data_IF_687964955960
#
_entry.id   IF_687964955960
#
_cell.length_a   1.000
_cell.length_b   1.000
_cell.length_c   1.000
_cell.angle_alpha   90.00
_cell.angle_beta   90.00
_cell.angle_gamma   90.00
#
_symmetry.space_group_name_H-M   'P 1'
#
loop_
_entity.id
_entity.type
_entity.pdbx_description
1 polymer ?
#
# COMPACT_ATOMS: atom_id res chain seq x y z
N UNK A 1 27.24 -2.85 -3.02
CA UNK A 1 26.38 -2.07 -2.34
C UNK A 1 25.58 -2.70 -1.55
N UNK A 2 25.13 -2.20 -0.10
CA UNK A 2 24.41 -2.74 0.32
C UNK A 2 22.59 -2.92 -0.04
N UNK A 3 22.07 -3.84 0.42
CA UNK A 3 21.07 -4.38 -0.63
C UNK A 3 20.02 -3.34 -0.69
N UNK A 4 20.20 -3.08 0.53
CA UNK A 4 18.57 -1.55 0.34
C UNK A 4 19.09 -0.77 -0.66
N UNK A 5 20.57 -0.33 -1.05
CA UNK A 5 20.61 0.70 -1.90
C UNK A 5 20.73 -0.34 -3.54
N UNK A 6 20.84 -1.47 -3.74
CA UNK A 6 20.26 -1.67 -4.53
C UNK A 6 19.17 -2.26 -4.87
N UNK A 7 18.09 -2.40 -4.29
CA UNK A 7 16.82 -2.56 -3.92
C UNK A 7 16.29 -1.04 -4.53
N UNK A 8 16.70 -0.18 -3.69
CA UNK A 8 16.23 1.65 -4.57
C UNK A 8 16.41 1.54 -5.34
N UNK A 9 17.89 1.48 -6.17
CA UNK A 9 17.81 1.24 -7.84
C UNK A 9 17.46 0.70 -8.75
N UNK A 10 16.82 0.16 -8.03
CA UNK A 10 16.22 -1.67 -8.93
C UNK A 10 14.52 -1.01 -8.86
N UNK A 11 13.84 -0.73 -7.74
CA UNK A 11 12.61 0.47 -8.04
C UNK A 11 12.91 1.30 -8.59
N UNK A 12 13.46 2.47 -8.02
CA UNK A 12 12.98 4.39 -7.91
C UNK A 12 14.31 4.57 -8.57
N UNK A 13 15.09 3.69 -9.15
CA UNK A 13 16.80 4.61 -9.89
C UNK A 13 16.07 4.88 -11.03
N UNK A 14 16.72 5.52 -12.13
CA UNK A 14 16.54 6.57 -13.45
C UNK A 14 15.94 4.98 -14.37
N UNK A 15 16.66 3.85 -14.37
CA UNK A 15 15.64 3.14 -15.26
C UNK A 15 15.11 2.26 -14.14
N UNK A 16 14.73 2.25 -12.46
CA UNK A 16 13.96 1.77 -11.98
C UNK A 16 12.70 0.64 -12.29
N UNK A 17 12.06 0.03 -11.97
CA UNK A 17 10.61 -0.50 -12.35
C UNK A 17 9.34 -0.15 -12.25
N UNK A 18 9.76 0.95 -11.20
CA UNK A 18 8.06 1.43 -11.03
C UNK A 18 8.71 3.26 -11.58
N UNK A 19 9.31 3.29 -12.50
CA UNK A 19 9.68 4.79 -13.50
C UNK A 19 8.99 4.58 -15.03
N UNK A 20 8.78 3.49 -15.08
CA UNK A 20 8.05 3.22 -16.61
C UNK A 20 6.58 2.36 -16.35
N UNK A 21 6.00 3.24 -16.70
CA UNK A 21 4.42 3.13 -16.96
C UNK A 21 3.95 2.01 -17.42
N UNK A 22 4.21 0.53 -16.46
CA UNK A 22 3.21 -0.58 -17.12
C UNK A 22 1.99 -0.60 -16.87
N UNK A 23 1.14 -0.72 -17.53
CA UNK A 23 -0.44 -1.26 -17.13
C UNK A 23 -0.80 -2.07 -15.98
N UNK A 24 -1.07 -1.65 -15.06
CA UNK A 24 -1.58 -2.87 -13.89
C UNK A 24 -3.16 -3.45 -14.05
N UNK A 25 -3.28 -4.40 -13.71
CA UNK A 25 -4.73 -5.39 -14.32
C UNK A 25 -4.29 -7.16 -15.06
N UNK A 26 -5.38 -7.63 -15.58
CA UNK A 26 -5.63 -9.30 -16.44
C UNK A 26 -4.36 -9.14 -16.86
N UNK A 27 -3.69 -8.07 -17.84
CA UNK A 27 -3.00 -7.86 -18.80
C UNK A 27 -1.39 -7.49 -18.65
N UNK A 28 -1.52 -6.97 -16.98
CA UNK A 28 -0.50 -6.04 -16.52
C UNK A 28 0.30 -7.66 -15.49
N UNK A 29 1.14 -6.71 -14.96
CA UNK A 29 2.23 -7.50 -14.03
C UNK A 29 1.61 -7.82 -12.70
N UNK A 30 0.58 -7.33 -12.32
CA UNK A 30 -0.48 -7.62 -11.02
C UNK A 30 -1.45 -7.48 -10.70
N UNK A 31 -1.88 -8.15 -9.94
CA UNK A 31 -3.44 -8.41 -9.35
C UNK A 31 -3.60 -8.13 -7.78
N UNK A 32 -4.04 -6.96 -7.74
CA UNK A 32 -3.99 -5.97 -6.31
C UNK A 32 -5.47 -6.28 -5.82
N UNK A 33 -5.72 -6.05 -4.58
CA UNK A 33 -7.04 -5.83 -4.00
C UNK A 33 -7.87 -5.02 -4.48
N UNK A 34 -7.26 -3.73 -4.96
CA UNK A 34 -8.16 -2.62 -5.89
C UNK A 34 -8.32 -3.41 -7.38
N UNK A 35 -7.28 -3.72 -8.32
CA UNK A 35 -8.16 -4.65 -9.36
C UNK A 35 -9.13 -5.74 -9.13
N UNK A 36 -8.75 -5.89 -7.82
CA UNK A 36 -10.04 -7.48 -7.67
C UNK A 36 -11.45 -7.26 -7.50
N UNK A 37 -11.62 -5.99 -7.16
CA UNK A 37 -13.34 -5.55 -6.91
C UNK A 37 -13.55 -4.02 -6.52
N UNK A 38 -13.96 -3.10 -6.53
CA UNK A 38 -14.61 -2.16 -6.48
C UNK A 38 -14.88 -1.66 -4.98
N UNK A 39 -15.56 -2.73 -4.68
CA UNK A 39 -16.08 -3.01 -3.64
C UNK A 39 -14.69 -2.45 -2.08
N UNK A 40 -13.79 -2.85 -2.37
CA UNK A 40 -12.46 -3.00 -1.94
C UNK A 40 -12.66 -1.36 -1.48
N UNK A 41 -12.12 -0.39 -2.69
CA UNK A 41 -12.44 0.96 -2.27
C UNK A 41 -13.74 1.95 -1.41
N UNK A 42 -14.62 0.82 -2.02
CA UNK A 42 -15.64 1.45 -1.71
C UNK A 42 -16.22 1.02 -0.33
N UNK A 43 -15.54 0.02 0.80
CA UNK A 43 -15.52 -0.22 1.76
C UNK A 43 -14.63 0.78 2.90
N UNK A 44 -13.66 1.04 2.13
CA UNK A 44 -12.60 1.80 2.95
C UNK A 44 -13.27 3.35 3.15
N UNK A 45 -14.04 3.81 1.58
CA UNK A 45 -14.56 4.85 1.68
C UNK A 45 -16.40 5.20 2.95
N UNK A 46 -16.47 3.89 2.50
CA UNK A 46 -17.64 3.57 3.66
C UNK A 46 -17.01 3.71 5.20
N UNK A 47 -15.83 3.51 5.51
CA UNK A 47 -15.44 3.79 6.86
C UNK A 47 -14.87 5.03 7.12
N UNK A 48 -14.33 5.71 6.01
CA UNK A 48 -14.15 7.50 6.48
C UNK A 48 -15.66 8.08 6.45
N UNK A 49 -16.41 8.03 5.71
CA UNK A 49 -17.77 8.16 5.76
C UNK A 49 -18.34 7.87 7.10
N UNK A 50 -17.94 7.03 7.96
CA UNK A 50 -18.73 6.85 9.05
C UNK A 50 -18.01 7.42 10.41
N UNK A 51 -16.54 7.97 9.89
CA UNK A 51 -15.87 8.90 10.84
C UNK A 51 -16.25 10.54 10.42
N UNK A 52 -16.58 10.93 9.27
CA UNK A 52 -17.41 12.42 9.24
C UNK A 52 -18.67 12.28 9.71
N UNK A 53 -19.69 10.94 9.88
CA UNK A 53 -20.93 11.22 11.06
C UNK A 53 -20.59 11.32 11.88
N UNK A 54 -19.50 10.46 12.58
CA UNK A 54 -19.30 10.41 14.03
C UNK A 54 -18.69 12.14 14.22
N UNK A 55 -18.29 12.96 13.48
CA UNK A 55 -17.50 14.41 14.12
C UNK A 55 -16.09 13.96 13.92
N UNK A 56 -15.42 12.47 13.19
CA UNK A 56 -14.51 12.39 13.80
C UNK A 56 -13.12 12.47 12.98
N UNK A 57 -14.18 13.22 11.53
CA UNK A 57 -13.42 13.76 10.50
C UNK A 57 -13.69 15.12 9.87
N UNK A 58 -13.05 15.74 9.18
CA UNK A 58 -13.02 16.78 8.47
C UNK A 58 -13.92 16.45 6.73
N UNK A 59 -15.01 16.94 6.41
CA UNK A 59 -15.73 17.56 5.00
C UNK A 59 -14.80 18.51 4.69
N UNK A 60 -13.70 19.07 4.85
CA UNK A 60 -13.32 20.32 4.11
C UNK A 60 -11.74 19.56 3.90
N UNK A 61 -11.32 18.56 4.67
CA UNK A 61 -9.77 18.24 4.50
C UNK A 61 -9.98 17.04 3.24
N UNK A 62 -8.61 16.51 3.47
CA UNK A 62 -8.40 15.63 2.45
C UNK A 62 -8.28 14.18 2.44
N UNK A 63 -8.69 13.45 1.03
CA UNK A 63 -8.90 12.15 0.65
C UNK A 63 -7.19 11.88 -0.03
N UNK A 64 -6.49 11.53 0.30
CA UNK A 64 -5.26 11.29 -0.55
C UNK A 64 -4.95 9.55 -0.30
N UNK A 65 -4.58 9.16 -1.33
CA UNK A 65 -4.05 8.21 -2.26
C UNK A 65 -2.24 7.90 -2.39
N UNK A 66 -1.17 7.46 -1.64
CA UNK A 66 -0.01 6.97 -2.17
C UNK A 66 0.23 5.96 -2.57
N UNK A 67 0.52 6.42 -3.73
CA UNK A 67 1.00 4.94 -4.77
C UNK A 67 0.01 4.90 -5.27
N UNK A 68 -1.00 5.58 -6.23
CA UNK A 68 -2.21 5.20 -6.66
C UNK A 68 -2.38 4.42 -7.88
N UNK A 69 -1.46 4.02 -8.44
CA UNK A 69 -0.96 3.58 -9.84
C UNK A 69 -1.90 4.53 -10.83
N UNK A 70 -2.77 3.88 -10.91
CA UNK A 70 -4.13 4.34 -12.43
C UNK A 70 -5.05 5.43 -11.80
N UNK A 71 -5.14 5.48 -10.35
CA UNK A 71 -6.08 5.92 -9.47
C UNK A 71 -7.61 5.65 -9.24
N UNK A 72 -7.51 3.89 -9.32
CA UNK A 72 -8.76 3.37 -9.00
C UNK A 72 -9.68 3.37 -7.79
N UNK A 73 -8.59 2.89 -6.65
CA UNK A 73 -8.77 2.79 -5.74
C UNK A 73 -9.03 4.53 -4.96
N UNK A 74 -8.64 5.84 -5.31
CA UNK A 74 -9.59 6.79 -5.01
C UNK A 74 -10.37 6.81 -5.64
N UNK A 75 -10.56 6.57 -7.07
CA UNK A 75 -11.99 6.63 -7.93
C UNK A 75 -13.32 6.00 -7.28
N UNK A 76 -12.96 4.68 -6.84
CA UNK A 76 -13.93 3.92 -6.44
C UNK A 76 -14.47 4.76 -4.84
N UNK A 77 -13.46 4.81 -4.35
CA UNK A 77 -13.66 6.00 -2.97
C UNK A 77 -14.17 7.00 -3.23
N UNK A 78 -13.88 7.97 -3.99
CA UNK A 78 -15.13 8.79 -4.49
C UNK A 78 -16.47 8.91 -5.09
N UNK A 79 -16.48 7.73 -5.64
CA UNK A 79 -17.48 6.82 -6.39
C UNK A 79 -18.74 6.45 -5.16
N UNK A 80 -18.12 5.92 -4.44
CA UNK A 80 -18.96 5.63 -2.76
C UNK A 80 -18.88 6.99 -1.92
N UNK A 81 -18.06 7.81 -1.41
CA UNK A 81 -18.73 8.87 -1.15
C UNK A 81 -19.59 9.79 -2.19
N UNK A 82 -19.86 9.52 -2.92
CA UNK A 82 -21.04 10.73 -3.55
C UNK A 82 -21.90 10.10 -3.71
N UNK A 83 -22.23 8.64 -3.77
CA UNK A 83 -23.07 7.68 -3.59
C UNK A 83 -23.66 8.10 -1.93
N UNK A 84 -23.02 7.88 -1.05
CA UNK A 84 -23.62 8.05 0.38
C UNK A 84 -24.15 9.55 0.62
N UNK A 85 -22.95 10.86 0.14
CA UNK A 85 -23.58 12.40 0.02
C UNK A 85 -22.72 12.82 -0.83
N UNK A 86 -23.63 13.58 -1.71
CA UNK A 86 -22.94 14.07 -3.49
C UNK A 86 -22.13 15.37 -2.45
N UNK A 87 -22.51 15.71 -1.46
CA UNK A 87 -21.97 17.23 -1.02
C UNK A 87 -20.59 16.98 -0.86
N UNK A 88 -20.23 15.67 -0.90
CA UNK A 88 -18.69 15.58 -0.09
C UNK A 88 -17.89 15.48 -1.26
N UNK A 89 -18.25 15.64 -2.38
CA UNK A 89 -17.53 15.63 -3.53
C UNK A 89 -16.98 17.61 -3.24
N UNK A 90 -17.89 17.98 -3.34
CA UNK A 90 -18.02 19.50 -3.18
C UNK A 90 -16.84 19.91 -2.40
N UNK A 91 -16.93 19.55 -0.81
CA UNK A 91 -16.16 20.07 0.25
C UNK A 91 -14.77 19.17 0.50
N UNK A 92 -14.83 18.02 0.12
CA UNK A 92 -12.91 17.54 0.34
C UNK A 92 -12.60 18.02 -0.72
N UNK A 93 -11.12 17.53 -0.04
CA UNK A 93 -10.12 17.43 -1.58
C UNK A 93 -9.23 16.62 -1.48
N UNK A 94 -9.31 16.22 -3.31
CA UNK A 94 -8.61 14.92 -3.51
C UNK A 94 -7.04 15.14 -4.01
N UNK A 95 -6.02 14.14 -3.63
CA UNK A 95 -5.17 14.05 -3.59
C UNK A 95 -4.36 12.49 -3.99
N UNK A 96 -3.34 12.87 -4.72
CA UNK A 96 -2.03 11.72 -4.77
C UNK A 96 -0.57 12.12 -4.79
N UNK A 97 -0.10 11.39 -3.92
CA UNK A 97 1.13 11.28 -3.83
C UNK A 97 1.48 10.30 -4.81
N UNK A 98 2.45 10.78 -6.17
CA UNK A 98 3.03 10.08 -7.18
C UNK A 98 4.26 11.24 -7.65
N UNK A 99 5.46 10.41 -7.90
CA UNK A 99 6.14 11.70 -7.93
C UNK A 99 6.58 11.59 -9.75
N UNK A 100 6.19 10.66 -10.77
CA UNK A 100 6.46 10.33 -11.91
C UNK A 100 5.33 11.08 -13.34
N UNK A 101 6.01 11.77 -13.76
CA UNK A 101 5.24 12.80 -14.31
C UNK A 101 3.75 12.05 -15.74
N UNK A 102 4.79 10.78 -16.28
CA UNK A 102 3.87 10.11 -17.12
C UNK A 102 2.51 8.96 -16.04
N UNK A 103 2.65 9.25 -15.17
CA UNK A 103 1.95 8.22 -14.65
C UNK A 103 0.59 8.96 -14.00
N UNK A 104 1.26 10.23 -13.56
CA UNK A 104 0.05 11.57 -13.32
C UNK A 104 -0.44 11.72 -14.89
N UNK A 105 0.08 12.09 -15.83
CA UNK A 105 -0.82 12.12 -16.80
C UNK A 105 -2.14 10.92 -16.85
N UNK A 106 -1.59 9.42 -16.87
CA UNK A 106 -2.38 8.86 -17.09
C UNK A 106 -3.85 8.65 -15.91
N UNK A 107 -3.08 9.04 -14.51
CA UNK A 107 -3.91 9.32 -13.42
C UNK A 107 -5.41 9.82 -13.79
N UNK A 108 -4.70 11.56 -14.15
CA UNK A 108 -5.56 12.31 -14.38
C UNK A 108 -6.14 12.04 -15.77
N UNK A 109 -5.82 11.69 -16.91
CA UNK A 109 -6.64 11.17 -17.57
C UNK A 109 -7.66 9.92 -17.34
N UNK A 110 -7.91 9.08 -16.71
CA UNK A 110 -8.74 8.12 -16.36
C UNK A 110 -9.76 8.65 -15.27
N UNK A 111 -9.64 9.94 -14.19
CA UNK A 111 -10.09 10.45 -13.56
C UNK A 111 -11.37 11.49 -14.02
N UNK A 112 -10.29 12.25 -15.43
CA UNK A 112 -11.48 12.73 -16.40
C UNK A 112 -12.64 12.04 -16.63
N UNK A 113 -11.78 10.64 -17.81
CA UNK A 113 -12.53 9.74 -17.80
C UNK A 113 -13.94 9.46 -16.81
N UNK A 114 -13.59 9.25 -15.62
CA UNK A 114 -14.67 8.70 -14.82
C UNK A 114 -15.06 9.58 -14.06
N UNK A 115 -15.32 11.06 -13.89
CA UNK A 115 -16.04 12.62 -13.36
C UNK A 115 -15.74 14.03 -14.16
N UNK A 116 -15.75 13.49 -15.39
CA UNK A 116 -15.55 14.69 -15.89
C UNK A 116 -14.82 16.14 -15.52
N UNK A 117 -15.35 16.95 -15.16
CA UNK A 117 -14.32 18.37 -14.24
C UNK A 117 -15.24 18.71 -13.04
N UNK A 118 -15.83 17.38 -12.02
CA UNK A 118 -16.56 17.46 -10.76
C UNK A 118 -15.81 17.73 -9.93
N UNK A 119 -14.48 16.28 -10.19
CA UNK A 119 -13.41 16.03 -9.50
C UNK A 119 -12.56 16.70 -9.91
N UNK A 120 -11.36 17.63 -9.12
CA UNK A 120 -9.90 17.92 -9.30
C UNK A 120 -9.13 16.92 -8.30
N UNK A 121 -8.23 16.90 -9.17
CA UNK A 121 -6.67 15.62 -7.72
C UNK A 121 -5.33 16.81 -8.11
N UNK A 122 -5.07 16.72 -6.78
CA UNK A 122 -3.70 17.48 -6.67
C UNK A 122 -3.19 16.29 -7.12
N UNK A 123 -1.95 16.52 -7.36
CA UNK A 123 -0.61 15.79 -6.97
C UNK A 123 0.12 16.20 -6.63
N UNK A 124 0.79 15.57 -5.51
CA UNK A 124 2.18 15.60 -4.63
C UNK A 124 3.35 14.68 -5.27
N UNK A 125 4.79 15.67 -5.14
CA UNK A 125 5.62 14.60 -5.29
C UNK A 125 6.40 13.40 -4.34
N UNK A 126 5.90 14.11 -2.90
CA UNK A 126 6.35 13.26 -1.31
C UNK A 126 5.21 13.63 -0.53
N UNK A 127 4.70 12.85 0.34
CA UNK A 127 3.90 13.35 1.86
C UNK A 127 4.04 13.99 2.30
N UNK A 128 5.39 14.94 2.35
CA UNK A 128 6.33 15.63 3.38
C UNK A 128 5.64 17.43 2.38
N UNK A 129 5.39 16.93 1.06
CA UNK A 129 4.36 18.55 0.35
C UNK A 129 3.04 18.24 0.97
N UNK A 130 2.68 17.51 1.22
CA UNK A 130 1.31 17.63 1.84
C UNK A 130 1.17 18.49 3.19
N UNK A 131 0.84 19.34 3.25
CA UNK A 131 -0.12 20.70 4.36
C UNK A 131 -1.48 20.56 4.45
N UNK A 132 -2.38 19.98 5.68
CA UNK A 132 -3.73 20.09 5.75
C UNK A 132 -3.80 19.79 7.25
N UNK A 133 -4.72 20.54 7.58
CA UNK A 133 -5.25 20.31 8.97
C UNK A 133 -6.35 19.09 9.46
N UNK A 134 -6.57 18.44 8.35
CA UNK A 134 -7.68 17.01 8.25
C UNK A 134 -6.90 16.58 6.61
N UNK A 135 -6.96 14.93 6.90
CA UNK A 135 -6.23 14.65 5.89
C UNK A 135 -6.65 12.53 6.11
N UNK A 136 -7.65 12.26 5.52
CA UNK A 136 -7.55 10.94 5.45
C UNK A 136 -6.84 10.04 4.05
N UNK A 137 -5.56 9.51 4.53
CA UNK A 137 -4.65 8.80 3.86
C UNK A 137 -4.92 7.29 3.59
N UNK A 138 -4.85 7.09 2.49
CA UNK A 138 -5.00 5.58 1.98
C UNK A 138 -3.41 5.06 1.47
N UNK A 139 -3.25 3.74 1.53
CA UNK A 139 -2.12 3.15 0.37
C UNK A 139 -2.71 2.04 0.52
N UNK A 140 -2.53 1.31 -0.74
CA UNK A 140 -2.68 -0.52 -0.80
C UNK A 140 -1.02 -0.74 -1.32
N UNK A 141 -0.45 -1.46 -0.76
CA UNK A 141 0.76 -2.08 -0.82
C UNK A 141 1.98 -1.56 -1.01
N UNK A 142 2.57 -0.38 -0.45
CA UNK A 142 3.17 0.46 -0.28
C UNK A 142 4.67 0.05 0.67
N UNK A 143 4.35 -0.88 1.36
CA UNK A 143 5.45 -1.25 2.75
C UNK A 143 6.59 -2.05 1.95
N UNK A 144 5.88 -3.32 1.55
CA UNK A 144 6.31 -4.47 0.55
C UNK A 144 7.14 -3.76 -0.39
N UNK A 145 7.46 -2.93 -1.14
CA UNK A 145 8.09 -1.87 -1.89
C UNK A 145 9.06 -1.03 -1.16
N UNK A 146 9.26 -0.30 0.41
CA UNK A 146 10.72 -0.62 0.55
C UNK A 146 12.00 -0.72 0.43
N UNK A 147 13.15 -0.11 0.31
CA UNK A 147 14.17 -1.01 0.87
C UNK A 147 14.33 -1.44 1.60
N UNK A 148 15.02 -2.75 1.49
CA UNK A 148 15.25 -3.56 3.06
C UNK A 148 16.73 -4.19 3.10
N UNK A 149 17.09 -3.95 3.52
CA UNK A 149 18.59 -4.92 4.25
C UNK A 149 18.14 -6.59 4.43
N UNK A 150 19.15 -7.54 3.64
CA UNK A 150 19.04 -8.77 4.50
C UNK A 150 19.45 -9.17 5.25
N UNK A 151 18.69 -9.78 6.29
CA UNK A 151 19.81 -9.87 7.46
C UNK A 151 19.49 -11.35 7.80
N UNK A 152 21.21 -11.94 7.78
CA UNK A 152 21.33 -13.76 7.99
C UNK A 152 22.46 -13.97 8.92
N UNK A 153 22.29 -14.64 10.24
CA UNK A 153 22.87 -14.53 11.57
C UNK A 153 24.04 -14.02 11.40
N UNK A 154 23.97 -12.48 12.08
CA UNK A 154 24.14 -11.37 12.24
C UNK A 154 24.91 -10.76 11.26
N UNK A 155 24.84 -11.33 9.74
CA UNK A 155 25.27 -10.56 9.02
C UNK A 155 24.44 -9.94 7.79
N UNK A 156 24.28 -8.72 6.95
CA UNK A 156 24.06 -8.24 6.18
C UNK A 156 24.28 -8.65 4.45
N UNK A 157 23.51 -8.90 3.69
CA UNK A 157 23.60 -8.75 2.17
C UNK A 157 24.54 -7.11 1.65
N UNK A 158 25.36 -8.03 1.05
CA UNK A 158 25.78 -6.82 -0.56
C UNK A 158 26.02 -7.59 -1.68
N UNK A 159 25.42 -6.36 -2.65
CA UNK A 159 25.68 -7.04 -4.06
C UNK A 159 26.48 -6.55 -5.01
N UNK A 160 27.66 -7.51 -4.85
CA UNK A 160 28.73 -7.36 -6.11
C UNK A 160 28.74 -8.43 -7.50
N UNK A 161 28.70 -7.22 -8.23
CA UNK A 161 28.67 -8.30 -9.42
C UNK A 161 27.15 -9.05 -9.75
N UNK A 162 26.45 -8.68 -9.26
CA UNK A 162 24.85 -9.06 -9.63
C UNK A 162 24.57 -10.55 -8.68
N UNK A 163 25.98 -10.59 -7.21
CA UNK A 163 25.76 -11.62 -7.09
C UNK A 163 25.80 -11.07 -5.35
N UNK A 164 24.73 -11.74 -4.58
CA UNK A 164 24.66 -11.80 -3.23
C UNK A 164 26.38 -12.14 -2.38
N UNK A 165 26.57 -11.22 -1.27
CA UNK A 165 27.64 -11.51 -0.14
C UNK A 165 27.09 -11.19 1.03
N UNK A 166 28.12 -12.05 1.97
CA UNK A 166 27.41 -11.44 3.27
C UNK A 166 28.59 -10.61 3.98
N UNK A 167 28.13 -9.58 4.60
CA UNK A 167 28.74 -8.76 5.79
C UNK A 167 28.64 -8.41 6.89
N UNK A 168 29.43 -8.43 7.91
CA UNK A 168 29.12 -8.37 9.67
C UNK A 168 27.82 -7.38 9.49
N UNK A 169 27.21 -7.04 10.05
CA UNK A 169 26.08 -6.23 10.17
C UNK A 169 26.36 -5.59 11.04
N UNK A 170 26.10 -3.96 11.10
CA UNK A 170 26.24 -2.87 11.81
C UNK A 170 25.33 -2.74 13.20
N UNK A 171 25.95 -2.84 14.33
CA UNK A 171 25.79 -2.58 15.61
C UNK A 171 23.89 -1.83 15.64
N UNK A 172 23.81 -0.97 14.97
CA UNK A 172 22.19 -0.47 14.47
C UNK A 172 21.39 -1.61 14.30
N UNK A 173 21.85 -2.50 13.78
CA UNK A 173 21.10 -3.63 12.83
C UNK A 173 20.79 -4.62 13.79
N UNK A 174 22.10 -4.73 14.31
CA UNK A 174 22.02 -5.84 15.61
C UNK A 174 21.08 -5.47 16.64
N UNK A 175 21.40 -4.37 17.18
CA UNK A 175 20.19 -4.04 18.41
C UNK A 175 18.85 -3.92 17.72
N UNK A 176 18.46 -3.52 16.80
CA UNK A 176 17.63 -4.33 16.03
C UNK A 176 16.51 -5.12 16.35
N UNK A 177 17.60 -6.17 15.60
CA UNK A 177 17.55 -7.47 15.41
C UNK A 177 17.35 -8.93 16.86
N UNK A 178 18.17 -8.00 17.61
CA UNK A 178 18.41 -8.61 18.46
C UNK A 178 16.88 -8.35 19.59
N UNK A 179 15.86 -6.76 19.39
CA UNK A 179 14.70 -6.62 20.07
C UNK A 179 13.65 -7.10 19.59
N UNK A 180 13.93 -7.73 18.18
CA UNK A 180 12.58 -8.74 17.39
C UNK A 180 12.95 -9.92 17.49
N UNK A 181 14.00 -10.23 17.81
CA UNK A 181 14.32 -11.57 17.62
C UNK A 181 14.39 -12.33 15.92
N UNK A 182 15.48 -11.12 15.19
CA UNK A 182 15.33 -11.53 14.24
C UNK A 182 16.86 -12.42 13.70
N UNK A 183 16.66 -13.45 13.59
CA UNK A 183 17.94 -14.32 12.99
C UNK A 183 18.02 -14.23 11.46
N UNK A 184 17.10 -14.33 10.68
CA UNK A 184 16.98 -14.38 9.50
C UNK A 184 16.19 -13.72 8.72
N UNK A 185 16.11 -12.61 7.91
CA UNK A 185 14.91 -11.87 7.06
C UNK A 185 15.56 -10.45 6.62
N UNK A 186 13.86 -9.89 6.33
CA UNK A 186 14.18 -8.53 6.04
C UNK A 186 13.90 -7.46 7.29
N UNK A 187 14.81 -6.60 6.79
CA UNK A 187 14.57 -5.25 7.79
C UNK A 187 14.50 -4.14 6.66
N UNK A 188 13.01 -3.41 6.88
CA UNK A 188 13.07 -2.26 6.15
C UNK A 188 13.63 -0.91 6.67
N UNK A 189 14.36 -0.84 5.15
CA UNK A 189 14.50 0.96 5.53
C UNK A 189 13.89 1.96 4.96
N UNK A 190 13.37 2.99 5.91
CA UNK A 190 13.00 4.09 5.56
C UNK A 190 11.02 3.85 6.00
N UNK A 191 10.68 3.40 6.81
CA UNK A 191 9.47 3.52 7.63
C UNK A 191 9.57 4.22 8.36
N UNK A 192 10.50 4.50 9.40
CA UNK A 192 10.35 5.86 10.11
C UNK A 192 10.65 7.30 9.65
N UNK A 193 11.48 7.08 8.37
CA UNK A 193 11.40 8.47 7.47
C UNK A 193 10.29 8.96 7.19
N UNK A 194 9.34 7.82 6.77
CA UNK A 194 8.47 8.02 5.75
C UNK A 194 7.03 8.32 6.68
N UNK A 195 7.00 7.86 7.85
CA UNK A 195 6.16 8.12 9.09
C UNK A 195 6.16 9.01 9.82
N UNK A 196 7.84 9.93 9.60
CA UNK A 196 8.43 11.27 9.92
C UNK A 196 7.73 12.58 9.22
N UNK A 197 7.43 11.87 7.74
CA UNK A 197 7.45 13.04 6.78
C UNK A 197 5.88 13.21 6.86
N UNK A 198 5.30 11.66 6.83
CA UNK A 198 3.72 12.21 7.22
C UNK A 198 3.09 12.84 8.34
N UNK A 199 4.18 12.87 9.68
CA UNK A 199 3.65 13.60 10.83
C UNK A 199 4.01 14.89 10.71
N UNK A 200 4.68 15.19 9.65
CA UNK A 200 5.02 16.77 9.23
C UNK A 200 4.30 17.93 8.59
N UNK A 201 3.31 17.19 8.11
CA UNK A 201 2.74 18.36 7.55
C UNK A 201 1.24 18.74 7.55
N UNK A 202 0.21 17.05 7.95
CA UNK A 202 -0.74 16.86 8.57
C UNK A 202 -1.08 16.59 10.30
N UNK A 203 -1.70 17.87 10.75
CA UNK A 203 -2.39 18.32 11.89
C UNK A 203 -2.72 16.59 12.33
N UNK A 204 -4.03 16.77 11.73
CA UNK A 204 -5.07 15.66 12.28
C UNK A 204 -4.42 14.36 11.22
N UNK A 205 -4.43 13.36 11.37
CA UNK A 205 -4.00 12.51 10.35
C UNK A 205 -5.15 10.86 11.04
N UNK A 206 -5.66 10.46 9.63
CA UNK A 206 -6.14 8.75 9.58
C UNK A 206 -5.51 8.27 8.81
N UNK A 207 -4.64 7.21 9.03
CA UNK A 207 -3.49 6.57 7.93
C UNK A 207 -3.72 5.19 7.88
N UNK A 208 -4.73 4.79 6.78
CA UNK A 208 -5.09 3.49 6.43
C UNK A 208 -4.83 2.96 5.39
N UNK A 209 -3.47 1.75 6.24
CA UNK A 209 -2.91 1.05 5.32
C UNK A 209 -2.83 -0.69 4.84
N UNK A 210 -3.03 -1.03 3.69
CA UNK A 210 -2.92 -2.35 3.41
C UNK A 210 -1.86 -3.24 2.75
N UNK A 211 -1.05 -4.32 3.39
CA UNK A 211 -0.32 -4.89 2.83
C UNK A 211 -0.13 -6.17 3.38
N UNK A 212 0.75 -7.39 2.38
CA UNK A 212 0.90 -8.87 2.94
C UNK A 212 2.08 -8.83 3.85
N UNK A 213 1.72 -9.49 4.42
CA UNK A 213 2.75 -10.06 5.65
C UNK A 213 2.08 -10.13 6.96
N UNK A 214 2.79 -10.27 8.29
CA UNK A 214 2.77 -10.30 9.43
C UNK A 214 2.77 -9.44 10.80
N UNK A 215 2.90 -9.76 11.95
CA UNK A 215 2.38 -8.70 12.80
C UNK A 215 4.60 -8.97 13.51
N UNK A 216 4.68 -9.99 13.28
CA UNK A 216 5.66 -10.27 13.95
C UNK A 216 6.88 -11.10 13.32
N UNK A 217 8.50 -10.70 12.91
CA UNK A 217 9.26 -11.42 12.16
C UNK A 217 9.10 -13.05 12.14
N UNK A 218 9.16 -13.81 10.83
CA UNK A 218 9.11 -15.08 10.92
C UNK A 218 10.55 -16.00 11.19
N UNK A 219 11.74 -14.90 11.29
CA UNK A 219 12.73 -15.91 10.72
C UNK A 219 13.23 -16.52 9.83
N UNK A 220 12.54 -16.27 8.53
CA UNK A 220 13.13 -16.52 7.19
C UNK A 220 12.73 -15.07 6.17
N UNK A 221 13.54 -16.15 4.57
CA UNK A 221 13.23 -14.41 4.33
C UNK A 221 11.92 -15.10 3.51
N UNK A 222 11.25 -13.75 2.60
CA UNK A 222 10.12 -13.49 2.36
C UNK A 222 10.28 -13.01 0.98
N UNK A 223 11.50 -11.99 0.84
CA UNK A 223 11.68 -11.63 -0.45
C UNK A 223 11.64 -12.33 -1.69
N UNK A 224 11.63 -11.76 -2.94
CA UNK A 224 11.08 -12.52 -3.88
C UNK A 224 10.98 -11.68 -5.05
N UNK A 225 11.25 -11.82 -6.25
CA UNK A 225 10.70 -11.57 -7.56
C UNK A 225 9.39 -11.47 -8.15
N UNK A 226 9.18 -10.71 -8.84
CA UNK A 226 7.58 -11.04 -9.52
C UNK A 226 7.85 -10.38 -10.80
N UNK A 227 7.76 -12.10 -11.92
CA UNK A 227 8.06 -11.84 -13.22
C UNK A 227 6.55 -12.77 -14.24
N UNK A 228 5.83 -12.11 -14.81
CA UNK A 228 4.74 -12.64 -15.56
C UNK A 228 4.02 -13.05 -14.77
N UNK A 229 3.18 -13.07 -13.75
CA UNK A 229 2.39 -13.49 -12.31
C UNK A 229 3.20 -14.75 -11.72
N UNK A 230 4.51 -15.12 -12.32
CA UNK A 230 5.14 -15.91 -11.51
C UNK A 230 6.19 -15.43 -9.98
N UNK A 231 6.19 -15.98 -9.42
CA UNK A 231 6.86 -15.54 -7.95
C UNK A 231 8.36 -16.08 -7.88
N UNK A 232 9.52 -15.47 -7.76
CA UNK A 232 10.62 -16.27 -7.92
C UNK A 232 11.56 -15.87 -6.23
N UNK A 233 11.34 -16.83 -5.57
CA UNK A 233 12.24 -16.67 -4.13
C UNK A 233 13.51 -15.74 -4.06
N UNK A 234 14.32 -14.78 -3.67
CA UNK A 234 15.39 -14.37 -4.16
C UNK A 234 16.61 -15.32 -3.82
N UNK A 235 16.45 -16.13 -3.41
CA UNK A 235 17.70 -17.21 -2.89
C UNK A 235 17.32 -18.74 -3.91
N UNK A 236 16.60 -18.52 -4.90
CA UNK A 236 16.05 -19.73 -5.76
C UNK A 236 16.95 -20.04 -6.61
N UNK A 237 17.51 -20.88 -6.94
CA UNK A 237 18.80 -21.35 -7.64
C UNK A 237 18.37 -20.88 -9.38
N UNK A 238 17.48 -21.05 -9.47
CA UNK A 238 16.73 -20.70 -11.36
C UNK A 238 16.81 -19.46 -11.42
N UNK A 239 17.31 -18.43 -10.41
CA UNK A 239 16.50 -16.93 -10.62
C UNK A 239 17.92 -16.36 -10.83
N UNK A 240 18.48 -15.48 -11.85
CA UNK A 240 19.39 -14.69 -12.82
C UNK A 240 19.18 -13.09 -12.54
N UNK A 241 19.67 -12.98 -10.93
CA UNK A 241 19.34 -11.71 -11.25
C UNK A 241 19.74 -10.73 -12.16
N UNK A 242 20.65 -10.93 -12.74
CA UNK A 242 21.31 -9.85 -13.75
C UNK A 242 20.09 -9.75 -14.77
N UNK A 243 19.08 -10.63 -14.96
CA UNK A 243 17.91 -10.70 -15.74
C UNK A 243 17.02 -9.73 -14.95
N UNK A 244 16.71 -9.89 -14.30
CA UNK A 244 15.48 -9.25 -13.17
C UNK A 244 16.07 -7.99 -12.92
N UNK A 245 17.00 -7.57 -12.43
CA UNK A 245 17.08 -6.16 -11.99
C UNK A 245 16.74 -5.03 -12.62
N UNK A 246 15.92 -4.34 -12.16
CA UNK A 246 14.93 -3.43 -12.52
C UNK A 246 13.99 -3.00 -13.81
N UNK A 247 13.99 -5.02 -14.23
CA UNK A 247 12.86 -5.30 -15.41
C UNK A 247 11.49 -6.16 -14.66
N UNK A 248 11.50 -6.48 -13.55
CA UNK A 248 10.87 -7.40 -12.91
C UNK A 248 10.87 -6.78 -11.27
N UNK A 249 10.00 -6.73 -10.51
CA UNK A 249 9.47 -6.33 -9.44
C UNK A 249 10.59 -7.32 -8.32
N UNK A 250 9.97 -6.48 -7.35
CA UNK A 250 10.95 -7.68 -5.86
C UNK A 250 10.13 -6.68 -4.57
N UNK A 251 9.39 -7.40 -3.78
CA UNK A 251 9.17 -7.15 -2.82
C UNK A 251 9.56 -7.95 -1.41
N UNK A 252 8.98 -7.98 -0.56
CA UNK A 252 8.79 -8.53 1.08
C UNK A 252 7.70 -9.03 1.65
N UNK A 253 7.38 -9.72 2.15
CA UNK A 253 6.34 -9.37 3.58
C UNK A 253 6.58 -8.54 4.31
N UNK A 254 5.60 -7.79 4.46
CA UNK A 254 6.14 -6.56 5.68
C UNK A 254 5.57 -6.73 7.05
N UNK A 255 6.43 -6.84 8.00
CA UNK A 255 6.59 -6.64 9.32
C UNK A 255 5.71 -5.29 10.27
N UNK A 256 4.54 -5.66 10.37
CA UNK A 256 3.56 -4.64 10.96
C UNK A 256 4.24 -4.24 12.22
N UNK A 257 4.84 -4.74 12.92
CA UNK A 257 5.54 -4.82 14.12
C UNK A 257 6.71 -3.37 13.94
N UNK A 258 7.34 -3.40 13.14
CA UNK A 258 8.34 -2.44 12.35
C UNK A 258 7.29 -0.85 11.81
N UNK A 259 6.31 -1.14 11.16
CA UNK A 259 5.60 -0.41 10.86
C UNK A 259 4.91 0.26 11.54
N UNK A 260 4.55 -0.54 12.87
CA UNK A 260 4.11 0.17 14.29
C UNK A 260 5.00 0.95 15.10
N UNK A 261 5.93 0.77 15.03
CA UNK A 261 6.86 1.23 15.40
C UNK A 261 7.45 2.39 15.33
N UNK A 262 7.26 2.54 14.30
CA UNK A 262 7.96 3.68 13.09
C UNK A 262 6.82 5.18 13.14
N UNK A 263 5.38 4.25 13.08
CA UNK A 263 4.66 5.29 13.29
C UNK A 263 4.22 6.29 14.92
N UNK A 264 4.21 4.60 15.55
CA UNK A 264 3.95 5.88 17.24
C UNK A 264 5.08 6.34 17.74
N UNK A 265 6.46 6.03 16.82
CA UNK A 265 7.79 6.85 17.10
C UNK A 265 7.67 8.24 16.78
N UNK A 266 6.86 8.28 15.70
CA UNK A 266 5.96 9.67 14.89
C UNK A 266 5.61 10.33 15.77
N UNK A 267 4.65 9.68 16.61
CA UNK A 267 3.48 10.42 17.67
C UNK A 267 1.86 10.12 17.10
N UNK A 268 2.07 9.19 16.14
CA UNK A 268 0.80 8.66 15.84
C UNK A 268 0.53 7.59 16.73
N UNK A 269 -1.19 7.15 17.10
CA UNK A 269 -1.43 5.85 17.85
C UNK A 269 -1.91 5.00 16.72
N UNK A 270 -1.98 3.81 17.02
CA UNK A 270 -2.26 2.37 16.39
C UNK A 270 -3.71 2.31 16.69
N UNK A 271 -4.75 2.33 15.78
CA UNK A 271 -5.83 2.38 16.14
C UNK A 271 -6.27 0.98 16.28
N UNK A 272 -5.96 0.32 15.31
CA UNK A 272 -6.29 -1.08 14.40
C UNK A 272 -5.41 -1.72 13.97
N UNK A 273 -4.90 -3.15 13.74
CA UNK A 273 -4.58 -4.15 13.34
C UNK A 273 -5.05 -5.06 13.22
N UNK A 274 -5.38 -5.60 11.86
CA UNK A 274 -6.41 -7.01 11.43
C UNK A 274 -6.21 -7.67 10.59
N UNK A 275 -6.41 -9.12 10.16
CA UNK A 275 -6.83 -9.00 8.87
C UNK A 275 -7.64 -8.27 7.87
N UNK A 276 -7.08 -8.32 6.42
CA UNK A 276 -8.01 -7.53 5.62
C UNK A 276 -9.30 -7.86 5.19
N UNK A 277 -10.10 -9.22 5.59
CA UNK A 277 -11.36 -9.66 5.60
C UNK A 277 -12.24 -9.17 6.93
N UNK A 278 -11.38 -9.09 8.01
CA UNK A 278 -12.30 -8.52 9.35
C UNK A 278 -12.26 -6.57 8.80
N UNK A 279 -11.59 -6.30 8.50
CA UNK A 279 -11.24 -4.83 8.42
C UNK A 279 -12.79 -4.61 7.27
N UNK A 280 -12.35 -5.43 5.97
CA UNK A 280 -13.28 -4.80 4.99
C UNK A 280 -14.71 -5.42 6.10
N UNK A 281 -15.17 -6.01 6.61
CA UNK A 281 -15.95 -6.44 7.07
C UNK A 281 -16.44 -5.60 8.26
N UNK A 282 -15.42 -5.04 9.22
CA UNK A 282 -16.21 -4.03 9.97
C UNK A 282 -16.58 -2.48 9.01
N UNK A 283 -15.63 -2.58 7.81
CA UNK A 283 -15.76 -1.28 6.83
C UNK A 283 -17.11 -1.16 6.56
N UNK A 284 -18.06 -2.42 6.58
CA UNK A 284 -19.51 -2.62 5.88
C UNK A 284 -19.34 -3.02 4.82
N UNK A 285 -18.35 -3.89 4.37
CA UNK A 285 -18.41 -4.71 3.18
C UNK A 285 -19.79 -5.66 2.55
N UNK A 286 -20.35 -5.96 3.95
CA UNK A 286 -21.48 -6.63 4.01
C UNK A 286 -22.99 -5.72 3.69
N UNK A 287 -22.77 -4.90 4.31
CA UNK A 287 -24.03 -3.89 4.03
C UNK A 287 -24.01 -3.12 2.57
N UNK A 288 -22.98 -2.94 2.18
CA UNK A 288 -22.60 -2.63 0.40
C UNK A 288 -23.00 -3.29 -0.74
N UNK A 289 -22.50 -4.66 0.11
CA UNK A 289 -22.91 -5.56 -1.29
C UNK A 289 -24.75 -6.02 -1.00
N UNK A 290 -24.81 -5.90 0.40
CA UNK A 290 -26.57 -5.90 0.08
C UNK A 290 -27.57 -4.66 -0.63
N UNK A 291 -26.79 -3.50 -0.01
CA UNK A 291 -27.54 -2.26 -0.52
C UNK A 291 -27.36 -2.75 -2.45
N UNK A 292 -26.20 -3.13 -3.10
CA UNK A 292 -26.11 -3.28 -3.91
C UNK A 292 -26.73 -4.42 -4.90
N UNK A 293 -27.12 -5.76 -4.38
CA UNK A 293 -27.99 -6.28 -4.55
C UNK A 293 -29.28 -6.19 -4.71
N UNK A 294 -29.51 -5.04 -4.33
CA UNK A 294 -31.10 -4.56 -4.21
C UNK A 294 -31.46 -3.40 -5.26
N UNK A 295 -30.41 -2.94 -6.07
CA UNK A 295 -30.29 -1.97 -6.97
C UNK A 295 -29.64 -2.79 -8.69
N UNK A 296 -29.68 -3.97 -9.00
CA UNK A 296 -28.98 -4.63 -9.76
C UNK A 296 -29.30 -5.97 -9.96
N UNK A 297 -29.41 -6.77 -11.44
CA UNK A 297 -30.05 -7.99 -11.26
C UNK A 297 -28.99 -9.41 -10.87
N UNK A 298 -29.80 -10.13 -10.44
CA UNK A 298 -29.10 -11.07 -9.66
C UNK A 298 -27.82 -11.53 -10.05
N UNK A 299 -27.60 -11.52 -11.91
CA UNK A 299 -26.55 -11.99 -12.21
C UNK A 299 -25.19 -11.12 -12.28
N UNK A 300 -25.56 -9.77 -11.80
CA UNK A 300 -24.19 -9.34 -11.70
C UNK A 300 -24.22 -9.08 -10.59
N UNK A 301 -25.20 -9.28 -9.51
CA UNK A 301 -24.59 -9.27 -7.94
C UNK A 301 -23.96 -10.83 -7.77
N UNK A 302 -24.02 -11.82 -7.90
CA UNK A 302 -23.34 -13.07 -7.85
C UNK A 302 -21.95 -12.92 -8.53
N UNK A 303 -21.57 -12.29 -9.53
CA UNK A 303 -20.35 -11.69 -10.05
C UNK A 303 -19.73 -11.08 -9.38
N UNK A 304 -20.31 -9.80 -9.21
CA UNK A 304 -19.53 -9.30 -7.89
C UNK A 304 -19.18 -9.71 -6.34
N UNK A 305 -20.70 -10.44 -6.22
CA UNK A 305 -20.35 -11.08 -5.11
C UNK A 305 -19.05 -12.33 -4.94
N UNK A 306 -18.99 -12.84 -6.19
CA UNK A 306 -17.58 -13.94 -6.16
C UNK A 306 -16.21 -13.10 -6.23
N UNK A 307 -16.19 -11.68 -6.67
CA UNK A 307 -14.69 -10.80 -6.50
C UNK A 307 -14.39 -10.78 -5.27
N UNK A 308 -15.78 -9.94 -4.52
CA UNK A 308 -15.26 -10.04 -2.92
C UNK A 308 -14.89 -11.33 -2.64
N UNK A 309 -15.40 -12.26 -2.72
CA UNK A 309 -14.64 -13.56 -2.37
C UNK A 309 -13.19 -13.72 -2.29
N UNK A 310 -12.72 -12.85 -3.06
CA UNK A 310 -10.78 -13.08 -3.23
C UNK A 310 -10.51 -12.31 -2.36
N UNK A 311 -11.28 -10.97 -2.21
CA UNK A 311 -11.16 -10.33 -1.25
C UNK A 311 -11.09 -10.55 0.48
N UNK A 312 -11.79 -11.27 0.59
CA UNK A 312 -11.71 -12.08 2.48
C UNK A 312 -12.20 -13.12 2.34
N UNK A 313 -11.74 -13.95 1.39
CA UNK A 313 -11.44 -15.60 1.52
C UNK A 313 -10.12 -15.56 2.32
N UNK A 314 -10.00 -16.83 3.17
CA UNK A 314 -8.59 -16.42 4.04
C UNK A 314 -7.83 -17.27 3.16
N UNK A 315 -8.32 -18.04 1.92
CA UNK A 315 -7.25 -19.03 1.44
C UNK A 315 -6.63 -17.79 0.01
N UNK A 316 -7.16 -16.74 -0.09
CA UNK A 316 -7.13 -15.54 -0.98
C UNK A 316 -6.23 -14.12 -0.45
N UNK A 317 -6.92 -13.11 -0.26
CA UNK A 317 -6.27 -12.05 -0.16
C UNK A 317 -6.31 -11.72 1.66
N UNK A 318 -7.73 -12.99 2.07
CA UNK A 318 -8.19 -11.98 3.25
C UNK A 318 -7.63 -12.42 4.55
N UNK A 319 -6.88 -13.33 4.90
CA UNK A 319 -5.72 -13.34 5.66
C UNK A 319 -4.75 -13.19 5.60
N UNK A 320 -3.86 -13.42 4.45
CA UNK A 320 -2.58 -12.80 4.04
C UNK A 320 -2.11 -11.52 4.15
N UNK A 321 -3.32 -11.07 3.36
CA UNK A 321 -3.34 -9.06 3.64
C UNK A 321 -3.29 -8.69 4.56
N UNK A 322 -3.08 -7.64 5.40
CA UNK A 322 -3.44 -6.88 6.96
C UNK A 322 -3.70 -5.80 6.54
N UNK A 323 -4.84 -5.04 7.29
CA UNK A 323 -4.65 -3.57 7.09
C UNK A 323 -4.16 -3.32 8.95
N UNK A 324 -3.52 -1.95 8.86
CA UNK A 324 -3.00 -1.30 9.94
C UNK A 324 -3.87 0.68 10.01
N UNK A 325 -3.84 0.69 11.36
CA UNK A 325 -5.13 2.38 10.77
C UNK A 325 -4.41 2.95 12.33
N UNK A 326 -3.69 3.87 11.87
CA UNK A 326 -2.77 5.14 12.34
C UNK A 326 -3.80 6.57 12.49
N UNK A 327 -3.53 6.89 13.95
CA UNK A 327 -4.42 8.21 13.85
C UNK A 327 -3.38 9.05 14.55
N UNK A 328 -3.20 10.12 14.25
CA UNK A 328 -2.36 11.52 14.30
C UNK A 328 -3.43 12.46 15.03
#
# INVERSE_FOLDING_TARGET
>A
MQFSSYMEAWLYGEEGYYKKFKAIGKSGDFYTAVSASSFFGASIANYFYSLLKEEKADENGWLIEIGAHQGYLLCDMIQWLYTCDPALVETLKFGIVERQPEVQKAQLAYIKERFGDDVQITHFNDISEVEAAYAFVVANEIFDAFPCELLKDEKIAEVKEDEIVWEEAPAEMLTWANKHHLRQGEVAVGYEKFAKEMASGIEKCDFVTFDYGEKYVRNDFSIRVYRAHETFPLFDETLNLSESYKKDDITYDVNFEHVSEAFLEAGFEEIFYETQARALIRFGLIDILEQFGKQTTQARYAREADKVKTLISPTMMGDRFKLIHFRK
#
